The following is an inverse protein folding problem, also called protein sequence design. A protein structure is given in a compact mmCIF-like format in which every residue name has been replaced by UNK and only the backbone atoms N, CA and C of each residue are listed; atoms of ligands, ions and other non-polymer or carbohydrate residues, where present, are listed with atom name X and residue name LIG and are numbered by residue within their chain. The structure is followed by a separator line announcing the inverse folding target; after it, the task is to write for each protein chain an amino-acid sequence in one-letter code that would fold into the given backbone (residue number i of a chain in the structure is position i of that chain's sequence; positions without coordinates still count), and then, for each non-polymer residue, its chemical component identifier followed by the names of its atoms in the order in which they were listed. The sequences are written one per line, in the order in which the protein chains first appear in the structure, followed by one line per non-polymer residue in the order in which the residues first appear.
data_IF_660759184967
#
_entry.id   IF_660759184967
#
_cell.length_a   1.000
_cell.length_b   1.000
_cell.length_c   1.000
_cell.angle_alpha   90.00
_cell.angle_beta   90.00
_cell.angle_gamma   90.00
#
_symmetry.space_group_name_H-M   'P 1'
#
loop_
_entity.id
_entity.type
_entity.pdbx_description
1 polymer ?
#
# COMPACT_ATOMS: atom_id res chain seq x y z
N UNK A 1 4.66 10.89 5.33
CA UNK A 1 3.97 10.27 4.80
C UNK A 1 3.43 10.62 3.34
N UNK A 2 3.94 9.78 2.66
CA UNK A 2 3.64 10.07 0.56
C UNK A 2 2.59 9.24 0.28
N UNK A 3 1.54 9.67 -0.44
CA UNK A 3 0.55 8.04 -1.03
C UNK A 3 0.93 8.56 -2.58
N UNK A 4 1.39 7.18 -3.37
CA UNK A 4 1.71 7.14 -4.89
C UNK A 4 0.60 6.26 -5.24
N UNK A 5 -0.08 6.27 -6.66
CA UNK A 5 -0.84 5.37 -7.22
C UNK A 5 0.08 4.82 -8.57
N UNK A 6 -0.10 3.63 -8.73
CA UNK A 6 0.61 3.61 -9.93
C UNK A 6 -0.54 2.26 -10.92
N UNK A 7 -0.49 3.46 -11.85
CA UNK A 7 -1.74 2.70 -12.74
C UNK A 7 -1.52 1.69 -13.37
N UNK A 8 0.23 1.58 -13.90
CA UNK A 8 0.39 0.02 -14.81
C UNK A 8 0.13 -1.39 -14.12
N UNK A 9 0.79 -1.39 -12.76
CA UNK A 9 0.45 -2.41 -11.83
C UNK A 9 -0.93 -2.20 -10.80
N UNK A 10 -1.58 -1.25 -10.92
CA UNK A 10 -2.68 -1.32 -10.22
C UNK A 10 -2.94 -1.42 -9.06
N UNK A 11 -1.41 -1.10 -8.09
CA UNK A 11 -1.28 -0.64 -6.66
C UNK A 11 -1.12 0.81 -6.04
N UNK A 12 -2.02 0.81 -5.28
CA UNK A 12 -1.69 1.96 -3.96
C UNK A 12 -0.97 1.63 -2.79
N UNK A 13 0.76 2.76 -3.21
CA UNK A 13 1.52 2.80 -2.09
C UNK A 13 0.81 4.02 -1.17
N UNK A 14 1.36 3.37 -0.27
CA UNK A 14 1.52 4.42 1.05
C UNK A 14 2.48 4.38 2.40
N UNK A 15 3.30 5.03 1.80
CA UNK A 15 4.74 5.06 2.74
C UNK A 15 4.99 6.06 3.91
N UNK A 16 4.71 5.14 4.92
CA UNK A 16 4.96 6.16 6.14
C UNK A 16 6.22 6.91 7.05
N UNK A 17 7.49 5.66 6.72
CA UNK A 17 8.52 6.03 7.13
C UNK A 17 9.31 5.96 5.75
N UNK A 18 10.70 6.79 5.51
CA UNK A 18 11.37 6.59 4.78
C UNK A 18 12.78 6.00 4.83
N UNK A 19 12.65 4.65 5.10
CA UNK A 19 13.64 3.46 5.20
C UNK A 19 13.55 2.39 4.00
N UNK A 20 14.50 1.61 4.05
CA UNK A 20 14.72 0.33 3.37
C UNK A 20 13.57 -0.55 3.52
N UNK A 21 12.64 -1.28 2.45
CA UNK A 21 11.97 -2.58 2.70
C UNK A 21 13.13 -3.74 2.43
N UNK A 22 12.68 -4.43 4.15
CA UNK A 22 13.53 -6.02 4.10
C UNK A 22 12.47 -7.19 3.87
N UNK A 23 11.23 -7.05 4.15
CA UNK A 23 10.12 -7.55 4.25
C UNK A 23 9.08 -7.60 3.87
N UNK A 24 8.16 -8.28 3.25
CA UNK A 24 6.54 -7.46 2.97
C UNK A 24 6.16 -8.86 3.72
N UNK A 25 4.84 -8.25 4.02
CA UNK A 25 3.44 -9.20 4.47
C UNK A 25 2.42 -9.30 4.33
N UNK A 26 1.74 -10.27 3.86
CA UNK A 26 0.15 -10.18 3.28
C UNK A 26 -0.61 -9.90 4.32
N UNK A 27 -1.11 -8.97 4.77
CA UNK A 27 -1.51 -9.13 6.29
C UNK A 27 -3.86 -9.49 5.55
N UNK A 28 -4.08 -9.16 4.43
CA UNK A 28 -5.60 -9.57 3.83
C UNK A 28 -5.45 -9.68 2.62
N UNK A 29 -6.38 -10.16 1.67
CA UNK A 29 -6.32 -9.99 0.19
C UNK A 29 -6.09 -8.70 0.01
N UNK A 30 -5.21 -8.29 -1.05
CA UNK A 30 -4.45 -7.97 -1.93
C UNK A 30 -4.18 -6.44 -0.99
N UNK A 31 -3.71 -6.92 0.65
CA UNK A 31 -3.13 -5.95 1.71
C UNK A 31 -2.01 -6.30 1.86
N UNK A 32 -1.08 -5.38 1.54
CA UNK A 32 0.06 -5.91 1.96
C UNK A 32 1.12 -4.34 2.97
N UNK A 33 1.76 -4.86 3.64
CA UNK A 33 2.92 -4.19 4.78
C UNK A 33 4.11 -4.87 4.40
N UNK A 34 5.02 -3.30 4.11
CA UNK A 34 6.14 -3.28 4.04
C UNK A 34 7.09 -3.43 5.36
N UNK A 35 7.76 -4.16 5.72
CA UNK A 35 9.21 -4.01 6.98
C UNK A 35 10.29 -3.38 6.82
N UNK A 36 10.96 -2.86 7.73
CA UNK A 36 12.11 -2.58 7.60
C UNK A 36 12.88 -3.91 8.76
N UNK A 37 14.22 -3.78 8.95
CA UNK A 37 14.91 -4.81 9.59
C UNK A 37 14.50 -5.19 10.71
N UNK A 38 13.92 -4.25 11.52
CA UNK A 38 13.54 -4.38 13.14
C UNK A 38 12.02 -5.06 12.88
N UNK A 39 11.28 -4.96 11.98
CA UNK A 39 10.35 -5.72 11.96
C UNK A 39 9.14 -4.62 12.40
N UNK A 40 8.82 -3.09 11.87
CA UNK A 40 8.78 -2.06 12.05
C UNK A 40 7.75 -1.85 10.65
N UNK A 41 6.60 -1.46 11.00
CA UNK A 41 5.45 -1.47 9.45
C UNK A 41 6.45 0.28 8.83
N UNK A 42 6.87 0.35 7.84
CA UNK A 42 7.15 1.32 7.15
C UNK A 42 6.58 1.81 5.59
N UNK A 43 5.78 1.14 5.37
CA UNK A 43 4.85 1.14 4.09
C UNK A 43 3.71 -0.08 4.37
N UNK A 44 2.74 0.85 3.11
CA UNK A 44 1.48 -0.34 2.81
C UNK A 44 1.06 -0.22 1.66
N UNK A 45 1.11 -1.35 0.67
CA UNK A 45 0.78 -1.52 -0.66
C UNK A 45 -0.67 -2.50 -0.71
N UNK A 46 -1.70 -1.50 -1.75
CA UNK A 46 -2.91 -1.94 -1.84
C UNK A 46 -2.63 -2.62 -3.28
N UNK A 47 -3.24 -4.15 -3.88
CA UNK A 47 -2.82 -4.23 -4.77
C UNK A 47 -4.61 -4.29 -5.31
N UNK A 48 -4.77 -4.38 -7.02
CA UNK A 48 -6.21 -4.42 -7.34
C UNK A 48 -6.91 -3.03 -6.86
N UNK A 49 -6.12 -2.09 -6.53
CA UNK A 49 -6.79 -1.03 -6.35
C UNK A 49 -8.23 0.04 -7.00
N UNK A 50 -7.85 -0.39 -7.76
CA UNK A 50 -9.28 -0.16 -8.79
C UNK A 50 -10.63 -0.61 -8.50
N UNK A 51 -10.40 -1.83 -8.30
CA UNK A 51 -11.45 -2.71 -7.23
C UNK A 51 -11.89 -2.30 -6.07
N UNK A 52 -10.50 -2.06 -5.28
CA UNK A 52 -10.65 -2.29 -3.16
C UNK A 52 -10.92 -0.96 -3.12
N UNK A 53 -10.59 0.46 -3.57
CA UNK A 53 -10.20 1.73 -3.12
C UNK A 53 -11.17 2.67 -4.23
N UNK A 54 -10.95 2.69 -5.14
CA UNK A 54 -11.25 3.44 -5.85
C UNK A 54 -12.83 3.94 -6.14
N UNK A 55 -13.51 2.85 -6.24
CA UNK A 55 -14.69 2.94 -5.88
C UNK A 55 -15.76 3.35 -4.90
N UNK A 56 -14.76 3.46 -3.77
CA UNK A 56 -15.36 3.67 -2.29
C UNK A 56 -14.84 5.12 -2.48
N UNK A 57 -13.81 5.50 -3.01
CA UNK A 57 -13.59 7.27 -2.66
C UNK A 57 -14.36 7.98 -3.75
N UNK A 58 -14.83 7.16 -4.96
CA UNK A 58 -15.92 7.90 -5.55
C UNK A 58 -16.80 8.58 -5.13
N UNK A 59 -17.36 7.99 -3.93
CA UNK A 59 -18.58 7.95 -3.05
C UNK A 59 -18.45 9.36 -2.50
N UNK A 60 -17.92 10.09 -2.80
CA UNK A 60 -17.43 11.38 -1.92
C UNK A 60 -17.36 12.19 -2.51
N UNK A 61 -17.36 12.52 -4.11
CA UNK A 61 -17.92 12.79 -5.31
C UNK A 61 -19.34 13.48 -6.12
#
# INVERSE_FOLDING_TARGET
MKVRYDPEADILYISIKDEEVKDMDEIGEDIFVELNEKGEIIGIEIWEARKSVVPEILKFY
#
